data_IF_100122796261
#
_entry.id   IF_100122796261
#
_cell.length_a   1.000
_cell.length_b   1.000
_cell.length_c   1.000
_cell.angle_alpha   90.00
_cell.angle_beta   90.00
_cell.angle_gamma   90.00
#
_symmetry.space_group_name_H-M   'P 1'
#
loop_
_entity.id
_entity.type
_entity.pdbx_description
1 polymer ?
#
# COMPACT_ATOMS: atom_id res chain seq x y z
N UNK A 1 5.69 -36.78 -11.10
CA UNK A 1 6.45 -35.23 -10.52
C UNK A 1 5.59 -34.17 -11.17
N UNK A 2 4.87 -33.48 -10.03
CA UNK A 2 3.94 -32.16 -10.02
C UNK A 2 4.73 -30.86 -10.05
N UNK A 3 5.45 -29.94 -11.58
CA UNK A 3 5.39 -28.95 -11.39
C UNK A 3 3.99 -28.45 -12.17
N UNK A 4 3.34 -28.13 -11.55
CA UNK A 4 2.48 -26.37 -11.89
C UNK A 4 3.23 -25.43 -11.99
N UNK A 5 3.84 -25.03 -13.44
CA UNK A 5 4.69 -23.81 -13.88
C UNK A 5 3.16 -22.76 -13.35
N UNK A 6 2.98 -21.55 -12.00
CA UNK A 6 2.71 -20.80 -12.71
C UNK A 6 3.08 -19.82 -13.81
N UNK A 7 2.35 -19.98 -14.80
CA UNK A 7 2.99 -19.01 -15.83
C UNK A 7 2.34 -17.52 -15.45
N UNK A 8 3.18 -17.06 -14.29
CA UNK A 8 2.89 -15.68 -14.11
C UNK A 8 3.26 -14.97 -15.75
N UNK A 9 2.48 -14.30 -16.23
CA UNK A 9 2.59 -13.57 -17.37
C UNK A 9 4.12 -12.36 -16.88
N UNK A 10 4.79 -12.45 -17.83
CA UNK A 10 6.12 -11.76 -17.82
C UNK A 10 6.16 -10.37 -17.29
N UNK A 11 4.42 -9.75 -17.25
CA UNK A 11 4.95 -8.58 -16.69
C UNK A 11 3.15 -8.69 -16.15
N UNK A 12 2.98 -8.83 -14.68
CA UNK A 12 2.33 -8.27 -13.79
C UNK A 12 2.26 -6.80 -14.16
N UNK A 13 1.79 -5.97 -14.96
CA UNK A 13 1.14 -4.78 -15.18
C UNK A 13 0.96 -4.37 -13.43
N UNK A 14 1.81 -3.72 -13.03
CA UNK A 14 1.25 -3.24 -12.06
C UNK A 14 -0.15 -2.47 -11.39
N UNK A 15 -0.26 -2.16 -12.84
CA UNK A 15 -1.58 -0.92 -13.19
C UNK A 15 -2.73 -1.78 -13.13
N UNK A 16 -2.73 -3.53 -13.47
CA UNK A 16 -3.52 -4.41 -13.57
C UNK A 16 -3.71 -4.59 -12.26
N UNK A 17 -2.71 -5.26 -11.27
CA UNK A 17 -2.74 -5.61 -9.88
C UNK A 17 -3.45 -4.07 -8.94
N UNK A 18 -3.10 -2.88 -9.55
CA UNK A 18 -3.49 -2.11 -8.61
C UNK A 18 -5.04 -1.74 -8.98
N UNK A 19 -5.77 -1.99 -9.77
CA UNK A 19 -7.09 -1.79 -9.91
C UNK A 19 -8.25 -2.98 -9.50
N UNK A 20 -7.70 -4.36 -9.47
CA UNK A 20 -8.20 -5.20 -8.77
C UNK A 20 -8.50 -5.36 -7.51
N UNK A 21 -7.82 -4.35 -6.68
CA UNK A 21 -8.48 -3.97 -5.30
C UNK A 21 -8.89 -2.92 -4.74
N UNK A 22 -8.73 -1.95 -5.76
CA UNK A 22 -8.58 -0.47 -5.07
C UNK A 22 -7.23 0.24 -4.34
N UNK A 23 -6.07 -0.64 -4.66
CA UNK A 23 -5.07 -0.19 -3.63
C UNK A 23 -4.96 1.16 -4.32
N UNK A 24 -4.49 2.76 -3.28
CA UNK A 24 -4.19 3.60 -3.60
C UNK A 24 -2.46 3.76 -3.23
N UNK A 25 -1.53 4.19 -4.04
CA UNK A 25 -0.26 4.24 -3.76
C UNK A 25 -0.30 5.62 -2.72
N UNK A 26 0.82 5.68 -1.64
CA UNK A 26 0.93 6.73 -0.95
C UNK A 26 2.59 6.80 -0.36
N UNK A 27 2.56 7.53 0.27
CA UNK A 27 4.17 8.07 0.65
C UNK A 27 3.93 8.23 2.65
N UNK A 28 4.44 7.80 3.21
CA UNK A 28 4.65 8.17 4.40
C UNK A 28 5.63 9.62 4.71
N UNK A 29 4.60 10.17 5.61
CA UNK A 29 5.23 11.32 5.60
C UNK A 29 5.49 11.58 6.68
N UNK A 30 4.72 11.25 7.91
CA UNK A 30 5.64 11.10 9.05
C UNK A 30 4.59 9.93 9.83
N UNK A 31 5.40 9.32 11.06
CA UNK A 31 5.08 8.14 12.02
C UNK A 31 5.12 8.95 13.51
N UNK A 32 4.22 9.00 14.19
CA UNK A 32 4.62 9.62 15.32
C UNK A 32 2.90 9.24 16.48
N UNK A 33 3.35 8.95 17.49
CA UNK A 33 2.19 8.08 18.73
C UNK A 33 1.43 7.29 18.07
N UNK A 34 1.66 6.06 17.24
CA UNK A 34 0.87 5.20 16.42
C UNK A 34 -0.30 6.01 15.25
N UNK A 35 -0.12 7.03 15.16
CA UNK A 35 -1.04 7.78 14.09
C UNK A 35 0.38 7.77 13.02
N UNK A 36 -0.67 7.12 11.35
CA UNK A 36 0.65 7.14 10.55
C UNK A 36 0.05 8.56 9.81
N UNK A 37 0.63 9.56 9.37
CA UNK A 37 0.38 10.06 7.84
C UNK A 37 1.12 9.79 6.72
N UNK A 38 -0.18 10.14 5.51
CA UNK A 38 0.40 9.66 4.41
C UNK A 38 -0.19 10.50 3.35
N UNK A 39 1.13 10.51 2.13
CA UNK A 39 0.07 11.63 1.46
C UNK A 39 0.21 10.48 0.07
N UNK A 40 -1.26 11.22 -0.63
CA UNK A 40 -1.74 10.72 -1.91
C UNK A 40 -0.97 11.39 -3.06
N UNK A 41 -0.88 10.77 -4.00
CA UNK A 41 -0.23 11.37 -5.21
C UNK A 41 -0.65 12.64 -5.74
N UNK A 42 -2.43 12.95 -5.58
CA UNK A 42 -3.30 13.83 -5.53
C UNK A 42 -2.72 15.28 -4.32
N UNK A 43 -1.61 15.12 -3.23
CA UNK A 43 -1.44 15.90 -2.41
C UNK A 43 -2.07 16.07 -1.42
N UNK A 44 -3.24 15.18 -1.34
CA UNK A 44 -4.32 14.58 -0.08
C UNK A 44 -3.44 14.15 0.76
N UNK A 45 -3.57 14.64 2.25
CA UNK A 45 -2.92 14.20 3.55
C UNK A 45 -4.25 13.38 4.54
N UNK A 46 -3.46 12.47 4.26
CA UNK A 46 -4.40 11.42 5.24
C UNK A 46 -3.65 11.19 6.49
N UNK A 47 -4.54 11.09 7.60
CA UNK A 47 -4.05 10.63 9.16
C UNK A 47 -4.49 9.41 9.57
N UNK A 48 -3.88 7.87 9.95
CA UNK A 48 -4.36 6.88 10.44
C UNK A 48 -4.38 6.50 11.57
N UNK A 49 -4.67 6.11 12.17
CA UNK A 49 -4.47 5.42 13.67
C UNK A 49 -4.01 4.10 13.42
N UNK A 50 -3.18 3.81 13.73
CA UNK A 50 -2.41 1.92 13.56
C UNK A 50 -2.69 1.72 15.09
N UNK A 51 -3.32 0.43 14.33
CA UNK A 51 -3.67 -0.61 15.91
C UNK A 51 -2.48 -1.23 16.13
N UNK A 52 -1.53 -2.17 14.51
CA UNK A 52 -0.69 -2.55 14.78
C UNK A 52 0.43 -2.48 13.83
N UNK A 53 1.59 -2.34 13.90
CA UNK A 53 2.66 -2.27 13.42
C UNK A 53 3.64 -3.32 12.99
N UNK A 54 3.87 -3.64 11.87
CA UNK A 54 4.27 -5.48 11.37
C UNK A 54 5.68 -5.15 11.24
N UNK A 55 6.08 -4.25 10.89
CA UNK A 55 7.26 -3.51 10.26
C UNK A 55 7.63 -1.94 10.30
N UNK A 56 8.64 -2.03 10.87
CA UNK A 56 9.16 -0.49 10.94
C UNK A 56 9.02 0.18 9.65
N UNK A 57 8.54 1.84 9.65
CA UNK A 57 7.74 2.69 8.70
C UNK A 57 8.56 3.81 9.00
N UNK A 58 9.11 4.29 8.17
CA UNK A 58 9.77 5.99 7.92
C UNK A 58 8.92 6.88 7.17
N UNK A 59 9.59 7.92 6.74
CA UNK A 59 9.22 9.02 6.80
C UNK A 59 9.85 8.96 4.91
N UNK A 60 9.15 8.69 3.49
CA UNK A 60 9.47 8.72 2.39
C UNK A 60 9.29 6.90 2.09
N UNK A 61 8.70 6.13 2.74
CA UNK A 61 8.34 4.91 2.88
C UNK A 61 7.25 4.67 1.82
N UNK A 62 7.23 3.70 0.54
CA UNK A 62 5.89 3.90 0.19
C UNK A 62 5.13 2.45 0.80
N UNK A 63 3.75 3.27 0.63
CA UNK A 63 2.62 2.65 1.42
C UNK A 63 1.86 2.11 -0.01
N UNK A 64 0.62 1.38 0.42
CA UNK A 64 -0.34 0.72 -0.19
C UNK A 64 -1.89 1.29 0.48
N UNK A 65 -2.44 1.93 -0.11
CA UNK A 65 -3.78 2.29 1.12
C UNK A 65 -5.30 1.26 -0.03
N UNK A 66 -5.91 0.13 0.62
CA UNK A 66 -6.88 -0.07 0.43
C UNK A 66 -7.86 0.36 1.29
N UNK A 67 -9.31 1.15 0.07
CA UNK A 67 -9.85 2.23 0.90
C UNK A 67 -11.31 0.89 1.26
N UNK A 68 -11.70 0.62 2.67
CA UNK A 68 -12.29 -0.42 2.96
C UNK A 68 -13.88 0.89 3.04
N UNK A 69 -14.92 -0.07 2.61
CA UNK A 69 -16.24 0.14 2.41
C UNK A 69 -16.65 -0.05 3.84
N UNK A 70 -17.30 1.02 4.03
CA UNK A 70 -17.94 1.86 5.20
C UNK A 70 -19.22 0.78 5.51
#
# INVERSE_FOLDING_TARGET
MLRNPIDLPAELDLDELLRVDGLQPAEVTALRSKRITVRLPDGVELVWALRRLSVPLGAGDPVWLTPTAS
#
